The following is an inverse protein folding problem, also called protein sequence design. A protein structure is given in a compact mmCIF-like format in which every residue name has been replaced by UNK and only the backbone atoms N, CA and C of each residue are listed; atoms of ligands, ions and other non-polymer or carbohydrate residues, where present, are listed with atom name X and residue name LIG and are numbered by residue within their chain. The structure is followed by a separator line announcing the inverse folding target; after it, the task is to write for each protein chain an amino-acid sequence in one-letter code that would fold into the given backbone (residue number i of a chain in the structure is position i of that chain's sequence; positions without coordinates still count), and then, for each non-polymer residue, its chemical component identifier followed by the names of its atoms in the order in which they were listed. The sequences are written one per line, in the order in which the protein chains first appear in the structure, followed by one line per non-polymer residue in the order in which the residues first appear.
data_IF_070933263935
#
_entry.id   IF_070933263935
#
_cell.length_a   1.000
_cell.length_b   1.000
_cell.length_c   1.000
_cell.angle_alpha   90.00
_cell.angle_beta   90.00
_cell.angle_gamma   90.00
#
_symmetry.space_group_name_H-M   'P 1'
#
loop_
_entity.id
_entity.type
_entity.pdbx_description
1 polymer ?
#
# COMPACT_ATOMS: atom_id res chain seq x y z
N UNK A 1 81.21 -29.40 10.59
CA UNK A 1 79.92 -29.70 11.48
C UNK A 1 79.64 -28.29 11.90
N UNK A 2 78.99 -27.45 11.01
CA UNK A 2 78.56 -25.84 11.30
C UNK A 2 77.23 -26.00 12.23
N UNK A 3 77.74 -25.58 13.81
CA UNK A 3 77.00 -25.39 14.51
C UNK A 3 76.05 -23.56 14.73
N UNK A 4 75.58 -23.12 13.87
CA UNK A 4 74.77 -21.95 14.05
C UNK A 4 74.03 -21.85 15.02
N UNK A 5 74.17 -21.46 15.88
CA UNK A 5 73.26 -20.48 17.11
C UNK A 5 72.63 -19.80 17.40
N UNK A 6 70.94 -20.20 17.30
CA UNK A 6 69.76 -19.27 17.45
C UNK A 6 69.99 -17.95 17.98
N UNK A 7 69.70 -17.25 17.19
CA UNK A 7 69.52 -15.86 17.31
C UNK A 7 68.09 -15.57 17.47
N UNK A 8 67.51 -15.56 19.03
CA UNK A 8 65.91 -15.23 18.84
C UNK A 8 65.61 -13.63 19.27
N UNK A 9 64.20 -13.26 19.11
CA UNK A 9 63.94 -12.05 19.52
C UNK A 9 64.80 -10.53 18.98
N UNK A 10 64.07 -10.12 17.68
CA UNK A 10 63.01 -8.76 17.82
C UNK A 10 62.13 -8.95 16.92
N UNK A 11 60.59 -8.71 17.19
CA UNK A 11 59.28 -8.32 16.92
C UNK A 11 59.52 -6.95 15.71
N UNK A 12 59.59 -6.81 14.65
CA UNK A 12 58.45 -5.75 14.03
C UNK A 12 57.83 -6.44 12.86
N UNK A 13 56.76 -6.80 12.99
CA UNK A 13 55.65 -7.21 11.93
C UNK A 13 55.15 -6.30 11.92
N UNK A 14 55.65 -5.00 11.10
CA UNK A 14 54.94 -3.63 10.38
C UNK A 14 53.95 -4.32 9.78
N UNK A 15 52.56 -4.74 10.87
CA UNK A 15 51.36 -5.18 9.64
C UNK A 15 50.97 -3.85 9.11
N UNK A 16 50.40 -3.73 8.45
CA UNK A 16 49.87 -2.52 8.09
C UNK A 16 48.14 -2.09 8.37
N UNK A 17 47.73 -1.97 9.17
CA UNK A 17 46.38 -1.75 9.89
C UNK A 17 45.49 -1.67 8.52
N UNK A 18 45.18 -3.04 7.69
CA UNK A 18 43.79 -2.89 7.04
C UNK A 18 42.75 -1.77 7.50
N UNK A 19 42.83 -0.60 7.08
CA UNK A 19 41.73 0.27 8.12
C UNK A 19 40.75 -0.50 6.56
N UNK A 20 39.47 -1.68 7.48
CA UNK A 20 38.38 -1.76 6.71
C UNK A 20 37.45 -0.63 6.29
N UNK A 21 37.65 0.44 5.20
CA UNK A 21 37.11 1.78 4.71
C UNK A 21 35.63 0.59 4.85
N UNK A 22 34.98 0.97 5.94
CA UNK A 22 33.77 1.04 5.81
C UNK A 22 32.89 2.15 4.90
N UNK A 23 32.89 2.16 3.74
CA UNK A 23 32.57 3.25 2.45
C UNK A 23 31.15 3.56 3.62
N UNK A 24 31.57 4.56 3.77
CA UNK A 24 29.65 5.45 4.19
C UNK A 24 28.97 5.21 3.12
N UNK A 25 28.29 4.45 3.55
CA UNK A 25 26.57 4.26 2.60
C UNK A 25 26.18 5.39 2.64
N UNK A 26 26.42 6.55 1.41
CA UNK A 26 25.76 7.65 1.45
C UNK A 26 24.40 7.53 1.65
N UNK A 27 23.60 8.02 2.65
CA UNK A 27 22.01 8.19 2.59
C UNK A 27 21.51 8.38 1.24
N UNK A 28 21.39 6.94 0.39
CA UNK A 28 20.47 7.42 -1.07
C UNK A 28 19.48 8.74 -0.46
N UNK A 29 19.24 9.63 -1.26
CA UNK A 29 17.84 10.85 -0.97
C UNK A 29 16.51 9.96 -1.19
N UNK A 30 16.09 10.71 -0.84
CA UNK A 30 14.23 10.11 -1.40
C UNK A 30 13.88 9.88 -2.46
N UNK A 31 14.52 11.34 -3.25
CA UNK A 31 14.32 11.13 -4.21
C UNK A 31 14.85 10.33 -5.03
N UNK A 32 16.39 9.93 -5.17
CA UNK A 32 17.06 9.37 -5.96
C UNK A 32 16.17 7.70 -5.57
N UNK A 33 16.07 7.11 -4.30
CA UNK A 33 14.73 6.03 -4.05
C UNK A 33 13.64 6.08 -4.69
N UNK A 34 13.15 7.64 -4.73
CA UNK A 34 11.69 7.11 -5.45
C UNK A 34 12.54 6.75 -7.10
N UNK A 35 12.81 7.43 -7.67
CA UNK A 35 13.69 7.35 -8.88
C UNK A 35 14.00 6.20 -9.59
N UNK A 36 14.31 4.89 -8.67
CA UNK A 36 14.60 3.61 -8.43
C UNK A 36 13.62 3.01 -8.78
N UNK A 37 12.61 3.43 -7.14
CA UNK A 37 11.16 2.91 -7.19
C UNK A 37 10.22 2.60 -8.86
N UNK A 38 10.67 3.81 -9.14
CA UNK A 38 9.38 3.73 -10.16
C UNK A 38 9.84 3.27 -11.36
N UNK A 39 11.60 3.06 -11.62
CA UNK A 39 12.22 2.35 -12.77
C UNK A 39 11.58 0.72 -12.42
N UNK A 40 12.31 0.65 -11.58
CA UNK A 40 11.61 -0.66 -11.10
C UNK A 40 10.64 -1.49 -11.25
N UNK A 41 9.39 -0.55 -11.23
CA UNK A 41 7.72 -0.74 -11.18
C UNK A 41 7.62 -0.86 -12.57
N UNK A 42 8.43 0.30 -13.84
CA UNK A 42 8.08 0.06 -15.00
C UNK A 42 8.55 -0.93 -15.33
N UNK A 43 9.68 -1.27 -15.23
CA UNK A 43 10.56 -2.62 -15.95
C UNK A 43 9.80 -4.23 -15.47
N UNK A 44 8.74 -3.80 -14.64
CA UNK A 44 7.83 -5.01 -13.93
C UNK A 44 6.65 -4.67 -14.72
N UNK A 45 5.86 -3.95 -15.04
CA UNK A 45 4.99 -3.44 -16.11
C UNK A 45 3.74 -2.88 -15.48
N UNK A 46 4.66 -2.23 -14.24
CA UNK A 46 3.31 -1.38 -13.52
C UNK A 46 3.79 0.32 -13.69
N UNK A 47 3.28 0.69 -15.38
CA UNK A 47 3.41 1.90 -15.88
C UNK A 47 2.27 2.90 -15.30
N UNK A 48 1.50 2.61 -15.24
CA UNK A 48 0.12 3.54 -14.62
C UNK A 48 0.34 4.07 -13.25
N UNK A 49 0.92 2.99 -12.38
CA UNK A 49 1.19 3.50 -11.26
C UNK A 49 2.07 4.19 -10.80
N UNK A 50 3.25 4.21 -11.11
CA UNK A 50 4.93 4.82 -11.59
C UNK A 50 4.52 6.42 -12.61
N UNK A 51 3.66 6.21 -13.22
CA UNK A 51 3.09 8.14 -13.95
C UNK A 51 2.13 8.67 -12.91
N UNK A 52 1.54 7.72 -11.97
CA UNK A 52 1.17 8.51 -10.63
C UNK A 52 1.62 9.06 -9.68
N UNK A 53 2.94 8.26 -9.25
CA UNK A 53 4.03 8.77 -8.37
C UNK A 53 4.73 9.97 -8.93
N UNK A 54 5.14 9.75 -10.25
CA UNK A 54 5.77 10.82 -10.71
C UNK A 54 4.89 12.12 -10.37
N UNK A 55 3.50 12.59 -10.64
CA UNK A 55 2.66 13.68 -10.70
C UNK A 55 2.75 13.95 -9.27
N UNK A 56 3.06 13.66 -8.42
CA UNK A 56 2.96 14.42 -6.75
C UNK A 56 3.72 13.50 -6.21
N UNK A 57 5.04 13.08 -6.58
CA UNK A 57 6.62 12.48 -5.61
C UNK A 57 6.96 13.89 -4.71
N UNK A 58 6.77 14.86 -5.16
CA UNK A 58 7.62 16.03 -4.07
C UNK A 58 6.63 15.88 -2.98
N UNK A 59 5.17 15.34 -2.97
CA UNK A 59 4.43 15.45 -1.61
C UNK A 59 4.14 13.64 -0.90
N UNK A 60 5.24 13.27 -1.18
CA UNK A 60 5.59 12.12 -0.67
C UNK A 60 6.87 11.48 0.16
N UNK A 61 6.41 11.59 1.46
CA UNK A 61 7.63 11.93 2.10
C UNK A 61 8.17 10.55 3.15
N UNK A 62 9.10 10.29 3.28
CA UNK A 62 9.42 9.30 4.40
C UNK A 62 9.56 7.27 3.70
N UNK A 63 9.57 6.86 4.81
CA UNK A 63 9.51 5.37 4.35
C UNK A 63 8.26 4.90 3.90
N UNK A 64 8.28 3.78 3.31
CA UNK A 64 6.68 3.14 2.54
C UNK A 64 6.99 2.18 1.63
N UNK A 65 6.18 1.69 1.67
CA UNK A 65 6.11 -0.04 1.03
C UNK A 65 4.71 0.76 -0.04
N UNK A 66 4.35 0.88 -1.41
CA UNK A 66 3.83 0.86 -2.55
C UNK A 66 2.79 -0.72 -2.48
N UNK A 67 1.55 -0.01 -2.29
CA UNK A 67 0.58 -1.60 -2.97
C UNK A 67 0.33 -0.82 -4.44
N UNK A 68 1.22 -1.70 -5.49
CA UNK A 68 0.81 -1.39 -6.74
C UNK A 68 -0.38 -2.21 -7.66
N UNK A 69 -1.34 -1.18 -7.97
CA UNK A 69 -2.04 -1.99 -8.61
C UNK A 69 -1.58 -2.67 -10.61
N UNK A 70 -2.40 -3.62 -10.55
CA UNK A 70 -1.44 -4.21 -12.42
C UNK A 70 -2.90 -2.75 -13.20
N UNK A 71 -1.34 -2.66 -14.34
CA UNK A 71 -2.38 -1.74 -15.40
C UNK A 71 -3.51 -2.35 -15.47
N UNK A 72 -3.90 -3.32 -15.85
CA UNK A 72 -5.39 -4.07 -15.99
C UNK A 72 -6.54 -3.57 -14.64
N UNK A 73 -6.38 -3.40 -13.69
CA UNK A 73 -6.63 -3.03 -12.48
C UNK A 73 -7.14 -1.45 -12.79
N UNK A 74 -5.81 -1.28 -12.78
CA UNK A 74 -5.83 0.38 -12.75
C UNK A 74 -7.08 0.99 -13.97
N UNK A 75 -7.35 0.52 -15.58
CA UNK A 75 -7.39 0.65 -16.10
C UNK A 75 -9.11 0.43 -15.93
N UNK A 76 -9.58 -0.46 -15.38
CA UNK A 76 -10.82 -0.82 -14.84
C UNK A 76 -11.66 0.31 -13.84
N UNK A 77 -10.50 0.73 -12.39
CA UNK A 77 -10.78 0.88 -11.76
C UNK A 77 -9.93 2.86 -11.69
N UNK A 78 -9.92 3.52 -12.51
CA UNK A 78 -9.03 4.63 -12.22
C UNK A 78 -9.14 5.81 -11.31
N UNK A 79 -7.72 6.23 -10.48
CA UNK A 79 -8.13 7.22 -10.01
C UNK A 79 -9.46 7.96 -10.04
N UNK A 80 -9.83 8.89 -9.27
CA UNK A 80 -10.71 10.18 -9.08
C UNK A 80 -10.35 10.87 -9.70
N UNK A 81 -10.64 11.84 -10.50
CA UNK A 81 -9.50 12.81 -10.84
C UNK A 81 -9.81 14.27 -9.68
N UNK A 82 -8.81 14.83 -9.58
CA UNK A 82 -7.85 15.50 -8.82
C UNK A 82 -7.53 14.75 -7.12
N UNK A 83 -7.68 13.49 -7.35
CA UNK A 83 -7.69 12.34 -5.58
C UNK A 83 -6.58 11.62 -6.40
N UNK A 84 -5.48 11.55 -6.62
CA UNK A 84 -4.57 11.32 -7.01
C UNK A 84 -3.50 10.83 -6.49
N UNK A 85 -3.20 12.15 -5.05
CA UNK A 85 -2.53 12.05 -3.91
C UNK A 85 -3.24 10.73 -2.91
N UNK A 86 -4.54 11.06 -2.56
CA UNK A 86 -4.93 10.39 -1.84
C UNK A 86 -5.69 9.08 -2.15
N UNK A 87 -5.31 8.76 -3.72
CA UNK A 87 -5.27 7.30 -4.00
C UNK A 87 -4.33 6.65 -3.70
N UNK A 88 -2.37 7.35 -3.97
CA UNK A 88 -1.38 6.39 -3.90
C UNK A 88 -1.31 6.54 -2.22
N UNK A 89 -1.90 7.39 -1.13
CA UNK A 89 -2.20 7.00 0.24
C UNK A 89 -2.74 6.03 0.63
N UNK A 90 -3.63 5.53 0.10
CA UNK A 90 -4.40 4.44 0.30
C UNK A 90 -3.17 3.10 -0.22
N UNK A 91 -2.87 3.42 -1.06
CA UNK A 91 -1.95 2.36 -1.70
C UNK A 91 -0.47 2.49 -1.03
N UNK A 92 -0.16 2.81 -0.14
CA UNK A 92 1.09 2.85 0.33
C UNK A 92 0.56 2.60 2.41
N UNK A 93 1.75 1.97 2.76
CA UNK A 93 2.07 1.67 3.95
C UNK A 93 3.53 2.60 4.48
N UNK A 94 2.89 3.38 5.23
CA UNK A 94 4.14 3.95 7.02
C UNK A 94 5.33 2.79 7.16
N UNK A 95 5.51 2.46 6.14
CA UNK A 95 7.10 1.46 6.47
C UNK A 95 7.53 0.49 5.18
N UNK A 96 8.77 0.09 5.12
CA UNK A 96 9.41 -0.81 4.48
C UNK A 96 9.31 -1.98 4.49
N UNK A 97 8.05 -2.29 4.26
CA UNK A 97 8.01 -3.97 4.49
C UNK A 97 8.10 -4.86 3.12
N UNK A 98 9.01 -5.90 3.52
CA UNK A 98 8.96 -6.68 2.86
C UNK A 98 8.20 -7.82 2.46
N UNK A 99 8.10 -8.41 1.05
CA UNK A 99 7.15 -9.87 1.45
C UNK A 99 7.57 -10.70 2.75
N UNK A 100 8.24 -11.09 2.98
CA UNK A 100 8.83 -12.07 4.31
C UNK A 100 7.77 -10.66 5.42
N UNK A 101 7.95 -10.09 5.57
CA UNK A 101 6.75 -9.17 6.79
C UNK A 101 5.61 -8.90 6.77
N UNK A 102 5.33 -9.18 5.60
CA UNK A 102 3.76 -9.23 5.39
C UNK A 102 3.35 -10.71 5.50
N UNK A 103 4.05 -11.28 5.06
CA UNK A 103 3.59 -13.10 5.25
C UNK A 103 3.78 -13.73 6.80
N UNK A 104 4.72 -13.25 7.81
CA UNK A 104 4.61 -13.36 8.88
C UNK A 104 3.26 -12.77 9.78
N UNK A 105 2.82 -12.07 9.04
CA UNK A 105 1.31 -11.32 9.97
C UNK A 105 0.74 -12.13 9.70
N UNK A 106 -0.03 -12.37 11.32
CA UNK A 106 -1.38 -13.36 11.11
C UNK A 106 -2.30 -12.76 10.35
N UNK A 107 -3.28 -13.77 10.17
CA UNK A 107 -4.54 -13.56 9.08
C UNK A 107 -5.65 -12.47 10.23
N UNK A 108 -5.99 -11.64 9.46
CA UNK A 108 -7.08 -10.53 10.57
C UNK A 108 -5.56 -9.39 10.66
N UNK A 109 -4.70 -9.28 10.50
CA UNK A 109 -3.86 -8.36 10.68
C UNK A 109 -4.17 -6.74 9.91
N UNK A 110 -4.53 -5.76 10.78
CA UNK A 110 -4.88 -4.62 10.00
C UNK A 110 -4.06 -3.92 10.62
N UNK A 111 -2.95 -3.63 8.98
CA UNK A 111 -2.04 -2.38 8.83
C UNK A 111 -2.91 -1.26 8.64
N UNK A 112 -2.27 0.12 9.45
CA UNK A 112 -2.75 1.48 8.75
C UNK A 112 -1.76 1.74 7.11
N UNK A 113 -2.73 2.69 6.55
CA UNK A 113 -2.25 3.45 5.01
C UNK A 113 -1.41 4.83 5.28
N UNK A 114 -0.83 5.39 4.61
CA UNK A 114 -0.43 6.78 4.23
C UNK A 114 -2.39 7.58 4.53
N UNK A 115 -3.20 6.55 3.84
CA UNK A 115 -4.12 7.59 3.86
C UNK A 115 -4.98 7.53 5.77
N UNK A 116 -5.28 8.44 6.40
CA UNK A 116 -5.63 8.59 7.60
C UNK A 116 -6.77 7.80 8.00
N UNK A 117 -6.99 7.01 8.47
CA UNK A 117 -9.19 5.94 8.58
C UNK A 117 -8.77 4.92 7.97
N UNK A 118 -7.67 4.45 6.77
CA UNK A 118 -7.68 3.88 6.29
C UNK A 118 -6.81 2.49 6.13
N UNK A 119 -7.35 1.68 6.58
CA UNK A 119 -6.58 0.28 6.96
C UNK A 119 -6.56 -1.30 6.01
N UNK A 120 -5.64 -1.53 5.62
CA UNK A 120 -5.33 -3.02 5.19
C UNK A 120 -5.24 -3.95 5.61
N UNK A 121 -5.98 -5.08 5.77
CA UNK A 121 -6.15 -6.47 6.73
C UNK A 121 -5.28 -7.39 5.80
N UNK A 122 -4.44 -7.78 6.28
CA UNK A 122 -3.65 -9.11 5.69
C UNK A 122 -5.17 -10.58 5.95
N UNK A 123 -4.50 -11.80 5.17
CA UNK A 123 -5.33 -12.54 4.60
C UNK A 123 -4.47 -13.68 4.12
N UNK A 124 -4.12 -14.70 4.90
CA UNK A 124 -4.06 -15.85 3.64
C UNK A 124 -4.67 -16.71 3.09
N UNK A 125 -4.32 -17.02 1.48
CA UNK A 125 -5.52 -17.94 1.06
C UNK A 125 -6.26 -19.40 1.30
N UNK A 126 -7.61 -19.40 1.87
CA UNK A 126 -8.42 -20.23 2.16
C UNK A 126 -8.09 -21.16 1.21
N UNK A 127 -8.06 -22.72 1.88
CA UNK A 127 -8.08 -24.18 1.16
C UNK A 127 -6.67 -24.21 0.69
N UNK A 128 -7.18 -24.22 -0.59
CA UNK A 128 -5.74 -24.94 -1.80
C UNK A 128 -5.27 -23.94 -2.16
N UNK A 129 -5.65 -22.44 -2.06
CA UNK A 129 -5.17 -21.44 -2.47
C UNK A 129 -4.16 -20.92 -1.49
N UNK A 130 -3.22 -21.12 -2.69
CA UNK A 130 -1.59 -20.74 -1.63
C UNK A 130 -1.89 -19.09 -1.87
N UNK A 131 -1.59 -18.12 -1.13
CA UNK A 131 -1.19 -16.89 -1.57
C UNK A 131 -1.20 -15.72 -0.69
N UNK A 132 -1.01 -14.90 -0.37
CA UNK A 132 -1.55 -13.90 0.64
C UNK A 132 -2.42 -12.42 -0.34
N UNK A 133 -3.43 -12.04 0.57
CA UNK A 133 -4.21 -11.19 0.25
C UNK A 133 -4.47 -9.93 1.11
N UNK A 134 -4.62 -8.78 0.84
CA UNK A 134 -5.16 -7.47 0.80
C UNK A 134 -5.94 -6.73 1.19
N UNK A 135 -6.86 -6.88 2.16
CA UNK A 135 -8.77 -6.48 1.75
C UNK A 135 -9.16 -7.77 0.53
N UNK A 136 -8.88 -8.71 0.72
CA UNK A 136 -9.24 -10.14 -0.28
C UNK A 136 -8.31 -9.38 -1.69
N UNK A 137 -7.99 -8.73 -1.63
CA UNK A 137 -7.04 -8.92 -3.00
C UNK A 137 -5.57 -9.30 -2.92
N UNK A 138 -5.42 -10.06 -3.95
CA UNK A 138 -4.32 -10.93 -4.13
C UNK A 138 -3.12 -10.02 -4.25
N UNK A 139 -2.18 -10.38 -3.62
CA UNK A 139 -0.54 -9.92 -3.91
C UNK A 139 -0.10 -11.25 -4.89
N UNK A 140 0.10 -10.41 -6.54
CA UNK A 140 0.32 -11.03 -7.09
C UNK A 140 1.80 -10.89 -7.15
N UNK A 141 2.64 -9.90 -6.89
CA UNK A 141 4.37 -9.76 -7.40
C UNK A 141 4.52 -9.20 -6.35
N UNK A 142 5.70 -10.02 -5.75
CA UNK A 142 6.71 -9.68 -4.18
C UNK A 142 7.60 -8.94 -4.79
N UNK A 143 7.97 -8.00 -3.57
CA UNK A 143 9.51 -6.91 -3.95
C UNK A 143 9.72 -6.52 -5.38
N UNK A 144 8.58 -5.76 -5.36
CA UNK A 144 8.72 -5.21 -6.87
C UNK A 144 10.22 -4.41 -7.10
N UNK A 145 10.36 -3.23 -5.98
CA UNK A 145 11.01 -2.49 -6.00
C UNK A 145 12.24 -2.76 -4.96
N UNK A 146 13.55 -3.32 -5.38
CA UNK A 146 14.10 -4.00 -4.00
C UNK A 146 15.52 -3.10 -4.16
N UNK A 147 15.66 -1.99 -5.25
CA UNK A 147 16.79 -0.79 -4.66
C UNK A 147 16.55 0.11 -3.72
N UNK A 148 17.21 0.13 -2.55
CA UNK A 148 17.05 1.35 -1.72
C UNK A 148 16.61 0.21 -0.60
N UNK A 149 16.40 1.16 0.96
CA UNK A 149 16.33 0.94 2.09
C UNK A 149 14.52 1.56 2.69
N UNK A 150 14.21 2.78 1.99
CA UNK A 150 12.89 3.47 2.60
C UNK A 150 11.95 2.92 1.34
N UNK A 151 11.94 2.82 0.25
CA UNK A 151 10.88 2.49 -0.36
C UNK A 151 10.78 1.05 -0.69
N UNK A 152 9.66 0.43 -0.43
CA UNK A 152 9.02 -0.94 -1.06
C UNK A 152 8.15 -1.38 -1.56
N UNK A 153 8.17 -2.23 -2.50
CA UNK A 153 6.66 -2.20 -3.05
C UNK A 153 6.30 -3.87 -4.02
N UNK A 154 5.02 -4.07 -3.92
CA UNK A 154 4.48 -5.25 -4.14
C UNK A 154 3.49 -5.02 -4.59
N UNK A 155 3.02 -5.53 -6.70
CA UNK A 155 1.77 -5.96 -7.16
C UNK A 155 0.86 -6.45 -6.51
N UNK A 156 0.20 -5.66 -6.64
CA UNK A 156 -1.93 -6.64 -6.44
C UNK A 156 -2.33 -6.49 -7.45
N UNK A 157 -3.56 -7.50 -7.74
CA UNK A 157 -4.21 -7.80 -8.95
C UNK A 157 -5.61 -7.16 -8.40
N UNK A 158 -5.67 -5.68 -8.13
CA UNK A 158 -6.86 -4.96 -7.61
C UNK A 158 -6.09 -3.59 -7.26
N UNK A 159 -7.69 -3.17 -6.92
CA UNK A 159 -7.62 -1.53 -6.48
C UNK A 159 -8.19 -1.52 -4.99
N UNK A 160 -7.26 -1.21 -3.99
CA UNK A 160 -7.48 -0.86 -2.83
C UNK A 160 -8.48 0.45 -2.75
N UNK A 161 -10.11 0.17 -2.27
CA UNK A 161 -10.83 1.32 -1.54
C UNK A 161 -10.62 2.03 -0.07
N UNK A 162 -11.04 2.90 0.11
CA UNK A 162 -10.88 3.52 1.33
C UNK A 162 -12.06 3.18 2.11
N UNK A 163 -12.19 2.00 3.06
CA UNK A 163 -12.72 1.78 3.91
C UNK A 163 -12.17 2.33 4.88
N UNK A 164 -13.64 3.50 5.12
CA UNK A 164 -13.46 3.83 6.38
C UNK A 164 -13.88 3.15 7.27
N UNK A 165 -12.91 3.38 8.40
CA UNK A 165 -13.72 2.21 9.25
C UNK A 165 -14.38 3.44 10.73
N UNK A 166 -15.64 3.97 10.19
CA UNK A 166 -16.34 4.68 10.93
C UNK A 166 -16.62 4.04 12.26
N UNK A 167 -15.71 3.61 13.07
CA UNK A 167 -15.89 3.83 14.73
C UNK A 167 -14.30 4.00 15.42
N UNK A 168 -13.99 5.02 15.44
CA UNK A 168 -13.01 5.64 16.00
C UNK A 168 -13.57 6.83 16.83
N UNK A 169 -14.70 7.40 17.23
CA UNK A 169 -15.10 8.46 18.13
C UNK A 169 -14.54 8.07 19.43
N UNK A 170 -12.96 8.18 19.92
CA UNK A 170 -12.23 8.28 20.83
C UNK A 170 -13.31 9.66 21.69
N UNK A 171 -14.39 9.57 21.80
CA UNK A 171 -14.53 10.92 22.88
C UNK A 171 -15.87 10.18 24.09
N UNK A 172 -15.37 8.47 24.13
CA UNK A 172 -15.93 7.82 25.69
C UNK A 172 -15.34 7.00 25.86
N UNK A 173 -14.03 7.23 26.40
CA UNK A 173 -13.05 6.39 26.89
C UNK A 173 -13.54 5.99 28.71
N UNK A 174 -14.84 6.12 28.92
CA UNK A 174 -15.38 5.60 30.07
C UNK A 174 -15.99 4.36 30.12
N UNK A 175 -15.96 3.33 29.43
CA UNK A 175 -16.89 2.41 29.19
C UNK A 175 -15.80 0.81 28.28
N UNK A 176 -14.67 0.79 29.40
CA UNK A 176 -14.83 -1.00 29.30
C UNK A 176 -15.33 -1.29 30.48
N UNK A 177 -15.91 -2.56 30.17
CA UNK A 177 -16.36 -3.37 31.18
C UNK A 177 -15.74 -4.32 31.26
N UNK A 178 -14.53 -4.83 32.05
CA UNK A 178 -13.15 -5.39 32.24
C UNK A 178 -14.13 -6.68 33.14
N UNK A 179 -14.81 -7.65 31.56
CA UNK A 179 -15.27 -9.44 32.05
C UNK A 179 -14.75 -9.60 30.85
N UNK A 180 -14.36 -11.20 30.83
CA UNK A 180 -14.22 -12.71 30.35
C UNK A 180 -14.02 -12.82 29.13
N UNK A 181 -12.88 -12.61 28.31
CA UNK A 181 -13.46 -14.29 27.37
C UNK A 181 -14.27 -14.85 27.55
N UNK A 182 -15.30 -15.21 26.42
CA UNK A 182 -15.63 -16.18 25.99
C UNK A 182 -16.19 -16.32 24.95
N UNK A 183 -15.47 -17.72 23.82
CA UNK A 183 -15.99 -17.43 22.70
C UNK A 183 -17.36 -18.33 22.77
N UNK A 184 -18.32 -17.64 21.76
CA UNK A 184 -19.55 -18.92 21.73
C UNK A 184 -19.37 -19.86 20.30
N UNK A 185 -19.12 -21.02 19.86
CA UNK A 185 -19.42 -21.32 18.45
C UNK A 185 -20.81 -21.74 18.19
N UNK A 186 -21.46 -22.34 16.97
CA UNK A 186 -22.33 -21.96 16.27
C UNK A 186 -23.49 -22.77 16.49
N UNK A 187 -24.83 -22.50 16.26
CA UNK A 187 -25.90 -23.23 15.97
C UNK A 187 -26.82 -22.74 14.84
N UNK A 188 -27.04 -23.70 13.46
CA UNK A 188 -27.99 -23.42 12.57
C UNK A 188 -29.17 -23.67 13.13
N UNK A 189 -30.35 -23.25 12.63
CA UNK A 189 -31.10 -23.98 11.95
C UNK A 189 -32.84 -23.08 11.29
N UNK A 190 -33.08 -23.30 10.17
CA UNK A 190 -33.79 -22.75 9.54
C UNK A 190 -34.86 -21.69 9.73
N UNK A 191 -35.60 -21.21 8.37
CA UNK A 191 -36.72 -21.02 7.66
C UNK A 191 -37.85 -20.80 8.13
N UNK A 192 -38.85 -19.88 8.43
CA UNK A 192 -39.43 -19.93 7.19
C UNK A 192 -40.49 -18.02 8.07
N UNK A 193 -40.71 -16.93 7.35
CA UNK A 193 -41.99 -16.97 6.20
C UNK A 193 -42.51 -14.87 6.51
N UNK A 194 -42.14 -14.74 4.93
CA UNK A 194 -43.52 -13.99 4.47
C UNK A 194 -44.35 -12.73 5.30
N UNK A 195 -44.27 -11.72 4.12
CA UNK A 195 -45.01 -11.26 3.60
C UNK A 195 -45.09 -9.33 3.94
N UNK A 196 -45.16 -8.43 3.18
CA UNK A 196 -45.91 -7.22 2.94
C UNK A 196 -45.39 -6.07 3.73
N UNK A 197 -45.00 -4.89 3.22
CA UNK A 197 -45.75 -3.70 2.59
C UNK A 197 -44.94 -3.01 1.95
N UNK A 198 -46.02 -2.59 0.57
CA UNK A 198 -44.77 -1.90 -0.29
C UNK A 198 -45.27 -0.74 -0.40
N UNK A 199 -44.26 0.61 -0.39
CA UNK A 199 -44.52 1.90 -0.82
C UNK A 199 -44.16 2.18 -2.01
N UNK A 200 -44.65 3.31 -2.52
CA UNK A 200 -44.69 3.71 -4.25
C UNK A 200 -44.28 5.02 -4.26
N UNK A 201 -43.29 5.44 -5.12
CA UNK A 201 -43.05 7.04 -5.82
C UNK A 201 -41.32 7.13 -5.82
N UNK A 202 -40.79 7.69 -7.03
CA UNK A 202 -41.91 8.55 -8.29
C UNK A 202 -40.59 9.10 -8.99
N UNK A 203 -40.65 8.72 -10.13
CA UNK A 203 -39.68 8.90 -10.90
C UNK A 203 -40.36 10.30 -11.19
N UNK A 204 -38.50 11.34 -11.37
CA UNK A 204 -38.88 12.94 -12.05
C UNK A 204 -38.02 13.70 -11.80
N UNK A 205 -36.67 13.56 -12.26
CA UNK A 205 -35.98 14.59 -11.64
C UNK A 205 -34.58 14.81 -12.93
N UNK A 206 -34.00 13.77 -13.57
CA UNK A 206 -32.80 14.05 -14.12
C UNK A 206 -32.99 14.57 -15.87
N UNK A 207 -34.07 15.16 -16.41
CA UNK A 207 -33.81 15.34 -18.22
C UNK A 207 -34.16 16.71 -17.85
N UNK A 208 -34.06 17.69 -16.77
CA UNK A 208 -34.37 18.82 -17.18
C UNK A 208 -32.93 19.64 -16.86
N UNK A 209 -31.88 18.88 -16.55
CA UNK A 209 -30.36 19.32 -16.48
C UNK A 209 -29.56 19.94 -17.52
N UNK A 210 -29.90 18.41 -18.52
CA UNK A 210 -29.03 18.25 -19.84
C UNK A 210 -29.52 19.19 -20.53
N UNK A 211 -31.12 19.73 -20.57
CA UNK A 211 -30.99 20.99 -21.51
C UNK A 211 -30.40 22.36 -21.12
N UNK A 212 -30.45 22.40 -20.02
CA UNK A 212 -29.76 23.59 -19.21
C UNK A 212 -28.48 24.01 -19.39
N UNK A 213 -27.60 22.72 -19.46
CA UNK A 213 -25.96 22.63 -19.60
C UNK A 213 -25.86 22.70 -21.55
N UNK A 214 -26.74 22.34 -21.92
CA UNK A 214 -26.50 22.15 -23.56
C UNK A 214 -26.87 23.87 -23.96
N UNK A 215 -27.84 24.10 -23.42
CA UNK A 215 -27.99 26.00 -23.51
C UNK A 215 -27.02 27.05 -22.92
N UNK A 216 -26.62 26.62 -21.29
CA UNK A 216 -24.93 27.23 -21.20
C UNK A 216 -23.41 26.50 -22.49
N UNK A 217 -23.64 25.63 -22.44
CA UNK A 217 -22.32 25.40 -23.30
C UNK A 217 -22.68 26.16 -24.46
N UNK A 218 -23.57 26.09 -25.37
CA UNK A 218 -23.82 26.86 -26.77
C UNK A 218 -23.66 28.22 -26.56
N UNK A 219 -24.31 28.65 -25.14
CA UNK A 219 -23.95 30.60 -25.00
C UNK A 219 -22.60 30.38 -25.16
N UNK A 220 -21.39 29.40 -24.53
CA UNK A 220 -20.14 29.84 -24.22
C UNK A 220 -19.17 30.31 -25.85
N UNK A 221 -19.92 28.83 -26.57
CA UNK A 221 -19.48 28.44 -27.76
C UNK A 221 -19.54 29.98 -28.25
N UNK A 222 -20.36 30.61 -28.82
CA UNK A 222 -21.08 31.83 -29.16
C UNK A 222 -20.24 33.42 -28.61
N UNK A 223 -19.95 33.28 -27.85
CA UNK A 223 -19.27 34.30 -26.94
C UNK A 223 -17.56 34.06 -27.74
N UNK A 224 -16.83 32.97 -27.84
CA UNK A 224 -15.80 32.77 -27.87
C UNK A 224 -15.26 32.61 -29.64
N UNK A 225 -16.27 32.83 -30.67
CA UNK A 225 -16.10 32.83 -32.25
C UNK A 225 -16.84 33.95 -32.79
#
# INVERSE_FOLDING_TARGET
MASHFMISVASLVICPLILAASAPVEPHSMEEEMGNAVNEMQRKGYYSFAMLINMVQDSMEGQVTFLVPTDEALSETPPAEGRVLEFLQIHSIPAPLLYEDLRRLPDGTAIPTNQTGCMVTISSGGGNKVGLFLNGIELVQADVCVNGSSIRCHGINGVLSAMWTSECNMTDASKCPSTSCHAPAPKADSLDSLVNNGQRGRLGGTLLIYEDLLATITLLILLFF
#
